data_IF_879267725627
#
_entry.id   IF_879267725627
#
_cell.length_a   1.000
_cell.length_b   1.000
_cell.length_c   1.000
_cell.angle_alpha   90.00
_cell.angle_beta   90.00
_cell.angle_gamma   90.00
#
_symmetry.space_group_name_H-M   'P 1'
#
loop_
_entity.id
_entity.type
_entity.pdbx_description
1 polymer ?
#
# COMPACT_ATOMS: atom_id res chain seq x y z
N UNK A 1 -10.44 4.41 23.82
CA UNK A 1 -11.00 3.69 22.05
C UNK A 1 -11.62 4.90 21.19
N UNK A 2 -11.92 5.36 20.22
CA UNK A 2 -12.78 5.88 19.87
C UNK A 2 -12.69 5.74 18.46
N UNK A 3 -14.36 6.11 17.86
CA UNK A 3 -14.39 6.07 15.75
C UNK A 3 -14.43 7.13 15.67
N UNK A 4 -14.01 7.07 14.44
CA UNK A 4 -14.21 8.05 13.49
C UNK A 4 -14.67 7.57 11.98
N UNK A 5 -15.30 8.31 11.72
CA UNK A 5 -16.08 8.06 10.39
C UNK A 5 -15.62 9.37 9.23
N UNK A 6 -15.36 8.85 7.80
CA UNK A 6 -14.92 9.71 6.64
C UNK A 6 -16.32 9.94 5.92
N UNK A 7 -16.58 10.91 5.50
CA UNK A 7 -17.55 11.22 4.51
C UNK A 7 -16.82 11.99 3.64
N UNK A 8 -16.83 11.70 2.54
CA UNK A 8 -16.23 12.18 1.23
C UNK A 8 -16.70 12.99 0.39
N UNK A 9 -18.27 13.07 0.79
CA UNK A 9 -19.10 14.00 0.17
C UNK A 9 -19.58 13.28 -1.79
N UNK A 10 -19.43 12.15 -1.77
CA UNK A 10 -19.30 11.46 -2.98
C UNK A 10 -20.86 11.02 -3.27
N UNK A 11 -21.67 10.67 -2.12
CA UNK A 11 -23.11 10.59 -2.11
C UNK A 11 -24.05 11.50 -1.13
N UNK A 12 -25.19 11.67 -1.65
CA UNK A 12 -26.28 12.31 -0.95
C UNK A 12 -26.45 11.54 0.70
N UNK A 13 -26.24 10.04 0.71
CA UNK A 13 -26.64 8.99 1.52
C UNK A 13 -25.45 9.10 2.56
N UNK A 14 -24.09 9.26 2.43
CA UNK A 14 -22.76 9.64 3.00
C UNK A 14 -23.07 10.70 4.69
N UNK A 15 -23.88 11.27 4.41
CA UNK A 15 -24.03 12.00 5.75
C UNK A 15 -24.98 10.92 6.58
N UNK A 16 -26.05 10.56 5.70
CA UNK A 16 -26.95 9.78 6.93
C UNK A 16 -26.13 8.91 7.79
N UNK A 17 -25.65 7.82 6.87
CA UNK A 17 -24.40 6.43 6.73
C UNK A 17 -23.58 7.07 8.01
N UNK A 18 -22.86 8.36 7.90
CA UNK A 18 -22.16 8.81 9.24
C UNK A 18 -22.65 9.28 10.11
N UNK A 19 -24.31 9.86 10.45
CA UNK A 19 -24.99 10.23 11.28
C UNK A 19 -25.78 8.82 11.97
N UNK A 20 -25.61 7.34 11.30
CA UNK A 20 -26.33 5.71 11.76
C UNK A 20 -25.09 5.82 13.00
N UNK A 21 -23.90 5.70 12.24
CA UNK A 21 -22.84 5.44 13.00
C UNK A 21 -22.61 6.31 14.44
N UNK A 22 -22.64 7.18 14.39
CA UNK A 22 -22.59 8.26 15.43
C UNK A 22 -23.81 8.17 16.29
N UNK A 23 -25.05 7.81 15.77
CA UNK A 23 -26.00 7.22 17.07
C UNK A 23 -25.63 6.10 17.50
N UNK A 24 -24.97 5.03 16.82
CA UNK A 24 -24.88 3.47 17.22
C UNK A 24 -23.65 3.64 18.35
N UNK A 25 -22.62 4.60 17.80
CA UNK A 25 -21.77 5.35 18.94
C UNK A 25 -22.08 5.73 20.66
N UNK A 26 -23.19 6.93 20.20
CA UNK A 26 -23.76 6.75 21.55
C UNK A 26 -24.57 5.97 22.48
N UNK A 27 -24.95 5.35 21.69
CA UNK A 27 -25.63 3.96 22.40
C UNK A 27 -24.87 3.32 23.20
N UNK A 28 -24.02 2.91 22.56
CA UNK A 28 -22.73 2.61 22.74
C UNK A 28 -21.65 2.87 23.93
N UNK A 29 -21.86 4.14 24.44
CA UNK A 29 -21.07 5.08 24.73
C UNK A 29 -19.50 5.17 24.33
N UNK A 30 -19.61 5.27 23.03
CA UNK A 30 -18.12 5.46 22.50
C UNK A 30 -17.91 6.72 21.96
N UNK A 31 -16.58 7.50 22.20
CA UNK A 31 -16.57 8.87 21.25
C UNK A 31 -16.56 8.56 20.32
N UNK A 32 -17.40 9.54 19.15
CA UNK A 32 -17.07 9.20 17.80
C UNK A 32 -17.07 10.67 17.28
N UNK A 33 -16.29 10.90 15.85
CA UNK A 33 -16.12 12.03 15.52
C UNK A 33 -16.57 11.49 13.83
N UNK A 34 -17.27 12.68 13.27
CA UNK A 34 -17.01 12.70 11.27
C UNK A 34 -16.22 13.42 10.75
N UNK A 35 -15.22 12.96 10.37
CA UNK A 35 -14.30 14.10 9.34
C UNK A 35 -14.73 14.09 7.92
N UNK A 36 -15.51 15.25 7.83
CA UNK A 36 -15.64 16.13 6.42
C UNK A 36 -14.51 15.98 5.98
N UNK A 37 -14.49 15.35 3.90
CA UNK A 37 -13.67 16.09 3.20
C UNK A 37 -13.52 17.61 3.15
N UNK A 38 -13.10 18.74 2.71
CA UNK A 38 -12.66 19.81 2.46
C UNK A 38 -13.52 20.34 1.18
N UNK A 39 -13.16 18.95 0.55
CA UNK A 39 -13.78 19.45 -0.98
C UNK A 39 -13.74 18.10 -1.56
N UNK A 40 -15.05 17.93 -2.20
CA UNK A 40 -15.76 17.19 -3.21
C UNK A 40 -14.75 16.22 -3.60
N UNK A 41 -14.55 14.75 -3.39
CA UNK A 41 -13.31 14.01 -4.35
C UNK A 41 -13.79 14.14 -5.71
N UNK A 42 -13.28 14.70 -6.63
CA UNK A 42 -13.96 14.49 -8.33
C UNK A 42 -12.92 14.41 -9.41
N UNK A 43 -12.95 14.18 -10.42
CA UNK A 43 -12.06 13.69 -11.50
C UNK A 43 -11.16 12.65 -11.82
N UNK A 44 -10.53 12.29 -12.75
CA UNK A 44 -9.75 10.59 -12.95
C UNK A 44 -9.50 9.83 -11.45
N UNK A 45 -9.49 8.80 -11.44
CA UNK A 45 -9.66 8.10 -10.50
C UNK A 45 -9.77 8.32 -8.40
N UNK A 46 -11.06 9.11 -8.84
CA UNK A 46 -12.37 9.37 -8.04
C UNK A 46 -12.13 8.04 -6.38
N UNK A 47 -11.53 7.17 -6.63
CA UNK A 47 -11.80 5.64 -5.64
C UNK A 47 -10.06 6.07 -5.06
N UNK A 48 -8.82 6.49 -5.86
CA UNK A 48 -7.54 6.45 -5.17
C UNK A 48 -7.86 7.74 -4.59
N UNK A 49 -7.97 9.03 -5.11
CA UNK A 49 -8.18 9.88 -4.34
C UNK A 49 -9.12 9.94 -3.07
N UNK A 50 -10.35 9.13 -3.33
CA UNK A 50 -10.52 8.85 -1.69
C UNK A 50 -10.21 8.44 -0.96
N UNK A 51 -9.51 7.27 -1.27
CA UNK A 51 -8.34 6.54 -0.51
C UNK A 51 -7.55 7.41 0.50
N UNK A 52 -7.04 8.26 -0.47
CA UNK A 52 -5.79 9.41 -0.45
C UNK A 52 -6.42 10.17 0.91
N UNK A 53 -7.78 10.82 0.99
CA UNK A 53 -7.90 11.86 1.31
C UNK A 53 -8.49 11.12 2.96
N UNK A 54 -8.54 9.94 2.43
CA UNK A 54 -9.66 9.24 4.08
C UNK A 54 -8.31 8.74 4.79
N UNK A 55 -7.12 8.12 4.28
CA UNK A 55 -5.95 7.86 4.94
C UNK A 55 -5.28 9.39 6.00
N UNK A 56 -5.73 10.53 4.80
CA UNK A 56 -5.03 11.98 5.24
C UNK A 56 -5.63 12.52 6.94
N UNK A 57 -7.09 12.48 6.50
CA UNK A 57 -8.27 12.72 7.37
C UNK A 57 -7.50 12.19 8.94
N UNK A 58 -7.73 10.99 8.55
CA UNK A 58 -7.66 9.28 9.71
C UNK A 58 -6.17 10.16 10.35
N UNK A 59 -5.65 10.00 9.54
CA UNK A 59 -4.04 10.32 10.16
C UNK A 59 -3.85 11.76 11.09
N UNK A 60 -4.43 12.52 10.76
CA UNK A 60 -4.95 14.06 11.21
C UNK A 60 -5.63 13.62 12.68
N UNK A 61 -6.70 13.05 12.40
CA UNK A 61 -7.52 13.12 13.83
C UNK A 61 -6.46 11.85 14.96
N UNK A 62 -5.73 10.93 14.28
CA UNK A 62 -4.95 10.34 14.87
C UNK A 62 -3.81 11.12 15.77
N UNK A 63 -3.20 11.71 15.43
CA UNK A 63 -2.54 12.64 15.78
C UNK A 63 -2.67 13.66 16.73
N UNK A 64 -4.00 14.76 16.66
CA UNK A 64 -5.01 15.44 17.34
C UNK A 64 -5.50 14.51 18.76
N UNK A 65 -5.92 13.31 18.34
CA UNK A 65 -6.48 12.60 19.62
C UNK A 65 -6.07 11.82 20.60
N UNK A 66 -3.99 11.63 19.88
CA UNK A 66 -3.23 10.86 20.68
C UNK A 66 -3.54 9.59 20.58
N UNK A 67 -4.04 9.24 19.13
CA UNK A 67 -4.09 7.84 19.03
C UNK A 67 -3.36 7.15 18.31
N UNK A 68 -2.29 5.75 18.99
CA UNK A 68 -1.44 5.26 18.79
C UNK A 68 -1.89 4.34 17.50
N UNK A 69 -2.76 4.38 17.07
CA UNK A 69 -2.87 3.82 15.70
C UNK A 69 -4.79 3.28 15.08
N UNK A 70 -4.84 3.38 14.04
CA UNK A 70 -6.35 3.39 13.74
C UNK A 70 -6.82 2.13 12.81
N UNK A 71 -7.49 1.58 13.56
CA UNK A 71 -8.19 -0.04 13.10
C UNK A 71 -9.44 0.18 11.78
N UNK A 72 -8.61 -0.62 10.81
CA UNK A 72 -10.01 -0.59 9.64
C UNK A 72 -10.56 -1.87 9.28
N UNK A 73 -11.58 -1.96 8.98
CA UNK A 73 -12.06 -3.36 8.78
C UNK A 73 -12.12 -4.16 7.17
N UNK A 74 -10.56 -4.25 7.22
CA UNK A 74 -10.55 -5.00 5.72
C UNK A 74 -10.54 -6.38 6.44
N UNK A 75 -11.15 -7.24 5.53
CA UNK A 75 -11.10 -8.72 5.90
C UNK A 75 -10.77 -9.76 4.86
N UNK A 76 -11.10 -10.92 5.31
CA UNK A 76 -10.22 -11.71 3.81
C UNK A 76 -10.94 -11.96 2.20
N UNK A 77 -12.13 -11.32 2.53
CA UNK A 77 -12.20 -11.21 0.97
C UNK A 77 -11.55 -9.62 0.61
N UNK A 78 -11.51 -8.94 1.18
CA UNK A 78 -10.69 -7.94 0.68
C UNK A 78 -9.51 -8.06 0.13
N UNK A 79 -8.72 -9.23 0.52
CA UNK A 79 -7.25 -10.00 0.45
C UNK A 79 -7.36 -10.44 -0.85
N UNK A 80 -8.48 -11.26 -0.60
CA UNK A 80 -8.76 -12.02 -2.11
C UNK A 80 -8.81 -11.17 -3.50
N UNK A 81 -9.82 -10.07 -3.09
CA UNK A 81 -10.20 -9.31 -4.31
C UNK A 81 -9.15 -8.34 -4.93
N UNK A 82 -8.04 -7.87 -3.70
CA UNK A 82 -6.83 -7.35 -3.94
C UNK A 82 -5.92 -7.97 -4.46
N UNK A 83 -5.77 -9.69 -4.58
CA UNK A 83 -5.21 -10.67 -4.55
C UNK A 83 -5.07 -10.96 -6.44
N UNK A 84 -6.30 -11.24 -6.62
CA UNK A 84 -6.60 -11.02 -8.03
C UNK A 84 -6.31 -10.17 -8.87
N UNK A 85 -6.63 -9.42 -8.36
CA UNK A 85 -6.52 -7.26 -9.11
C UNK A 85 -5.33 -7.50 -9.51
N UNK A 86 -4.43 -7.67 -8.52
CA UNK A 86 -2.91 -7.46 -8.52
C UNK A 86 -1.91 -8.57 -9.78
N UNK A 87 -2.48 -9.86 -9.33
CA UNK A 87 -2.00 -10.88 -10.16
C UNK A 87 -2.84 -10.53 -11.50
N UNK A 88 -4.07 -10.19 -12.23
CA UNK A 88 -3.98 -9.77 -13.33
C UNK A 88 -3.87 -8.96 -14.18
N UNK A 89 -2.83 -7.46 -13.19
CA UNK A 89 -1.72 -6.56 -13.49
C UNK A 89 -0.06 -7.01 -13.49
N UNK A 90 0.16 -8.48 -13.33
CA UNK A 90 1.38 -8.96 -13.52
C UNK A 90 1.74 -8.39 -12.10
N UNK A 91 1.20 -8.01 -10.92
CA UNK A 91 2.34 -7.85 -9.74
C UNK A 91 3.02 -9.09 -9.31
N UNK A 92 4.63 -8.49 -9.13
CA UNK A 92 5.34 -9.43 -8.34
C UNK A 92 4.81 -9.57 -6.50
N UNK A 93 5.96 -9.82 -6.17
CA UNK A 93 5.51 -10.92 -4.85
C UNK A 93 5.42 -9.79 -3.79
N UNK A 94 5.71 -8.71 -3.89
CA UNK A 94 5.24 -7.47 -3.05
C UNK A 94 3.74 -7.08 -3.33
N UNK A 95 3.69 -7.26 -4.27
CA UNK A 95 2.29 -6.69 -4.92
C UNK A 95 1.41 -7.38 -4.32
N UNK A 96 1.50 -9.15 -4.78
CA UNK A 96 0.14 -10.32 -4.03
C UNK A 96 0.25 -10.25 -2.97
N UNK A 97 1.32 -10.07 -2.05
CA UNK A 97 1.09 -9.94 -0.50
C UNK A 97 -0.21 -8.99 -0.22
N UNK A 98 -0.89 -8.79 -0.97
CA UNK A 98 -2.20 -8.08 -0.59
C UNK A 98 -2.20 -6.47 0.71
N UNK A 99 -3.09 -6.74 0.88
CA UNK A 99 -2.99 -5.43 1.88
C UNK A 99 -2.64 -6.08 3.28
N UNK A 100 -1.46 -4.99 4.17
CA UNK A 100 -0.35 -5.40 5.07
C UNK A 100 -1.75 -5.50 6.21
N UNK A 101 -1.53 -6.03 7.31
CA UNK A 101 -2.02 -6.50 8.88
C UNK A 101 -1.66 -5.36 9.49
N UNK A 102 -0.21 -4.73 9.36
CA UNK A 102 -0.18 -2.93 9.67
C UNK A 102 0.81 -3.03 8.99
N UNK A 103 0.45 -1.14 8.75
CA UNK A 103 1.31 -0.40 8.08
C UNK A 103 1.50 1.34 7.91
N UNK A 104 2.25 2.12 7.95
CA UNK A 104 2.11 3.29 8.06
C UNK A 104 1.81 3.83 6.59
N UNK A 105 0.17 4.44 6.63
CA UNK A 105 -0.48 5.17 5.51
C UNK A 105 -0.72 6.69 6.02
N UNK A 106 -0.04 7.74 5.24
CA UNK A 106 -0.51 9.30 5.49
C UNK A 106 0.30 9.51 6.81
N UNK A 107 1.29 9.15 7.44
CA UNK A 107 1.75 9.21 8.55
C UNK A 107 0.64 8.41 9.81
N UNK A 108 -0.03 7.95 9.73
CA UNK A 108 -0.43 7.11 10.67
C UNK A 108 -0.02 5.28 10.63
N UNK A 109 -0.24 5.10 12.10
CA UNK A 109 -0.47 3.53 11.99
C UNK A 109 -1.83 2.99 11.72
N UNK A 110 -1.59 2.45 10.37
CA UNK A 110 -2.91 1.66 10.58
C UNK A 110 -3.02 -0.02 10.39
N UNK A 111 -3.99 -0.93 11.25
CA UNK A 111 -3.65 -2.20 11.65
C UNK A 111 -5.60 -2.56 11.29
N UNK A 112 -5.08 -3.54 10.76
CA UNK A 112 -6.10 -4.88 10.09
C UNK A 112 -6.81 -6.15 10.46
N UNK A 113 -7.51 -6.01 12.48
CA UNK A 113 -7.16 -6.89 13.38
C UNK A 113 -8.25 -8.33 12.48
N UNK A 114 -8.82 -8.08 11.21
CA UNK A 114 -10.39 -8.23 10.76
C UNK A 114 -10.05 -9.29 9.34
N UNK A 115 -8.37 -9.39 9.19
CA UNK A 115 -8.25 -10.03 7.98
C UNK A 115 -8.11 -11.43 7.76
N UNK A 116 -8.01 -12.26 8.48
CA UNK A 116 -8.40 -13.32 8.52
C UNK A 116 -10.05 -14.04 9.32
N UNK A 117 -10.99 -12.97 8.99
CA UNK A 117 -12.48 -13.03 8.92
C UNK A 117 -12.69 -13.33 7.69
N UNK A 118 -13.58 -13.87 7.11
CA UNK A 118 -14.80 -13.58 6.31
C UNK A 118 -15.85 -12.62 6.49
N UNK A 119 -16.14 -12.21 5.27
CA UNK A 119 -17.24 -10.84 5.06
C UNK A 119 -18.68 -11.17 5.98
N UNK A 120 -19.17 -12.95 5.39
CA UNK A 120 -20.39 -13.42 5.83
C UNK A 120 -19.79 -13.76 6.94
N UNK A 121 -18.89 -13.54 7.94
CA UNK A 121 -19.06 -14.40 9.48
C UNK A 121 -19.25 -12.85 10.30
N UNK A 122 -18.56 -11.53 9.82
CA UNK A 122 -18.69 -10.13 10.08
C UNK A 122 -19.85 -9.82 9.81
N UNK A 123 -20.98 -10.10 9.34
CA UNK A 123 -22.17 -9.87 8.76
C UNK A 123 -22.84 -10.64 9.64
N UNK A 124 -22.72 -11.91 9.85
CA UNK A 124 -23.65 -13.02 10.52
C UNK A 124 -23.19 -12.58 12.14
N UNK A 125 -22.16 -11.74 12.91
CA UNK A 125 -21.76 -11.27 14.09
C UNK A 125 -23.04 -9.42 13.90
N UNK A 126 -22.77 -8.98 13.17
CA UNK A 126 -23.31 -7.87 13.30
C UNK A 126 -25.23 -7.62 13.17
N UNK A 127 -25.52 -8.85 12.38
CA UNK A 127 -26.63 -9.20 12.49
C UNK A 127 -27.08 -9.77 13.98
N UNK A 128 -26.04 -10.52 14.54
CA UNK A 128 -26.58 -10.82 16.20
C UNK A 128 -26.37 -9.67 17.15
N UNK A 129 -25.96 -8.42 16.84
CA UNK A 129 -25.69 -8.27 17.51
C UNK A 129 -26.27 -6.92 17.26
N UNK A 130 -27.27 -6.65 16.31
CA UNK A 130 -28.41 -5.60 16.16
C UNK A 130 -27.71 -4.52 15.95
N UNK A 131 -26.09 -4.43 15.51
CA UNK A 131 -25.79 -3.57 14.70
C UNK A 131 -25.96 -2.95 13.10
N UNK A 132 -26.03 -1.90 12.94
CA UNK A 132 -27.10 -1.36 11.53
C UNK A 132 -25.99 -1.19 10.76
N UNK A 133 -25.90 -1.84 9.08
CA UNK A 133 -24.77 -1.84 8.32
C UNK A 133 -25.80 -1.25 6.94
N UNK A 134 -24.73 -0.47 6.05
CA UNK A 134 -25.28 -0.52 4.74
C UNK A 134 -24.77 -1.29 4.01
N UNK A 135 -25.39 -1.96 2.63
CA UNK A 135 -24.73 -2.60 1.83
C UNK A 135 -24.66 -1.11 0.50
N UNK A 136 -24.02 -1.08 -0.03
CA UNK A 136 -23.43 0.22 -0.64
C UNK A 136 -23.97 -0.28 -2.42
N UNK A 137 -24.19 0.34 -3.18
CA UNK A 137 -24.88 -0.44 -4.28
C UNK A 137 -23.63 -0.06 -5.38
N UNK A 138 -22.40 0.89 -5.13
CA UNK A 138 -21.41 0.72 -5.74
C UNK A 138 -20.69 -0.66 -6.20
N UNK A 139 -20.89 -1.27 -4.71
CA UNK A 139 -20.00 -2.71 -4.83
C UNK A 139 -20.68 -3.56 -5.71
N UNK A 140 -21.39 -3.10 -6.74
CA UNK A 140 -22.38 -4.34 -7.56
C UNK A 140 -21.87 -3.72 -8.95
N UNK A 141 -20.89 -2.34 -9.31
CA UNK A 141 -20.90 -1.84 -10.33
C UNK A 141 -19.77 -2.11 -10.93
N UNK A 142 -19.62 -3.31 -12.04
CA UNK A 142 -18.80 -4.11 -12.81
C UNK A 142 -17.84 -2.83 -13.50
N UNK A 143 -18.00 -1.51 -13.90
CA UNK A 143 -17.39 -0.36 -14.24
C UNK A 143 -15.77 -0.68 -13.48
N UNK A 144 -15.84 -1.52 -12.09
CA UNK A 144 -14.73 -1.02 -11.23
C UNK A 144 -14.16 -2.52 -10.96
N UNK A 145 -12.87 -2.52 -10.92
CA UNK A 145 -11.58 -3.73 -11.48
C UNK A 145 -12.55 -4.82 -9.69
N UNK A 146 -12.72 -4.09 -7.92
CA UNK A 146 -12.64 -4.54 -7.32
C UNK A 146 -14.36 -5.22 -7.54
N UNK A 147 -15.26 -4.70 -8.44
CA UNK A 147 -16.58 -5.29 -8.34
C UNK A 147 -17.04 -6.98 -8.97
N UNK A 148 -15.85 -6.32 -9.57
CA UNK A 148 -15.42 -8.03 -11.09
C UNK A 148 -14.60 -8.66 -10.41
N UNK A 149 -13.70 -8.60 -8.95
CA UNK A 149 -12.97 -9.81 -8.76
C UNK A 149 -13.66 -10.21 -7.87
N UNK A 150 -14.77 -9.37 -7.33
CA UNK A 150 -15.67 -9.65 -6.60
C UNK A 150 -16.64 -10.95 -7.35
N UNK A 151 -17.41 -10.53 -7.84
CA UNK A 151 -18.21 -11.20 -8.94
C UNK A 151 -17.48 -12.66 -9.57
N UNK A 152 -16.72 -12.60 -9.55
CA UNK A 152 -15.59 -14.09 -10.05
C UNK A 152 -15.46 -14.80 -9.12
N UNK A 153 -15.48 -14.14 -7.65
CA UNK A 153 -15.42 -15.16 -6.26
C UNK A 153 -16.15 -15.82 -5.95
N UNK A 154 -17.69 -15.37 -6.01
CA UNK A 154 -18.53 -14.96 -5.85
C UNK A 154 -19.66 -16.09 -6.65
N UNK A 155 -19.21 -16.59 -8.26
CA UNK A 155 -19.23 -17.38 -9.25
C UNK A 155 -18.59 -18.59 -9.43
N UNK A 156 -17.35 -18.24 -8.72
CA UNK A 156 -15.90 -19.51 -8.01
C UNK A 156 -15.98 -20.37 -7.25
N UNK A 157 -16.84 -21.64 -6.74
CA UNK A 157 -16.44 -21.44 -5.12
C UNK A 157 -14.93 -22.15 -5.07
N UNK A 158 -14.60 -23.01 -5.78
CA UNK A 158 -13.12 -23.16 -5.90
C UNK A 158 -11.62 -22.38 -5.77
N UNK A 159 -12.46 -20.72 -6.05
CA UNK A 159 -11.81 -19.97 -5.65
C UNK A 159 -12.21 -19.16 -4.46
N UNK A 160 -12.04 -20.15 -3.41
CA UNK A 160 -11.81 -19.90 -2.06
C UNK A 160 -11.59 -18.85 -1.41
N UNK A 161 -11.96 -17.24 -0.93
CA UNK A 161 -11.17 -16.49 -0.46
C UNK A 161 -10.76 -16.67 0.87
N UNK A 162 -10.66 -17.46 1.97
CA UNK A 162 -10.22 -17.64 2.98
C UNK A 162 -8.61 -18.39 2.19
N UNK A 163 -8.28 -18.90 1.46
CA UNK A 163 -7.60 -19.87 0.68
C UNK A 163 -6.39 -18.78 0.14
N UNK A 164 -7.18 -17.88 -0.80
CA UNK A 164 -6.36 -17.03 -1.72
C UNK A 164 -6.02 -15.98 -0.52
N UNK A 165 -6.54 -15.60 0.40
CA UNK A 165 -6.13 -14.41 1.68
C UNK A 165 -4.75 -15.56 2.36
N UNK A 166 -4.79 -16.60 2.62
CA UNK A 166 -3.74 -17.27 3.32
C UNK A 166 -2.33 -17.00 2.28
N UNK A 167 -2.75 -17.43 1.29
CA UNK A 167 -1.82 -17.09 -0.19
C UNK A 167 -1.02 -15.81 0.28
N UNK A 168 -1.91 -14.94 0.26
CA UNK A 168 -1.75 -13.78 0.16
C UNK A 168 -0.80 -13.55 1.58
N UNK A 169 -0.84 -13.57 2.77
CA UNK A 169 -0.08 -13.56 4.23
C UNK A 169 1.28 -14.34 3.55
N UNK A 170 1.26 -15.91 3.08
CA UNK A 170 2.18 -16.20 3.00
C UNK A 170 3.78 -15.55 2.23
N UNK A 171 3.30 -14.76 1.26
CA UNK A 171 3.56 -13.95 0.31
C UNK A 171 4.00 -12.96 0.89
N UNK A 172 3.27 -12.15 2.43
CA UNK A 172 3.39 -10.94 2.90
C UNK A 172 4.36 -11.21 3.74
N UNK A 173 4.90 -12.74 4.54
CA UNK A 173 5.79 -13.17 5.50
C UNK A 173 6.81 -13.21 4.77
N UNK A 174 6.69 -13.71 3.37
CA UNK A 174 8.66 -13.90 2.30
C UNK A 174 8.63 -12.63 2.20
N UNK A 175 7.92 -11.48 1.89
CA UNK A 175 8.36 -10.09 1.26
C UNK A 175 8.60 -9.54 2.95
N UNK A 176 8.43 -9.84 3.83
CA UNK A 176 8.94 -9.10 4.88
C UNK A 176 10.31 -9.72 5.40
N UNK A 177 10.88 -11.37 5.07
CA UNK A 177 11.66 -11.67 5.62
C UNK A 177 12.72 -11.17 4.37
N UNK A 178 12.62 -10.97 3.21
CA UNK A 178 13.26 -10.63 1.79
C UNK A 178 13.99 -9.11 2.32
N UNK A 179 12.87 -8.43 2.92
CA UNK A 179 12.99 -6.36 3.03
C UNK A 179 14.30 -6.63 4.10
N UNK A 180 13.97 -7.78 5.68
CA UNK A 180 14.75 -7.56 6.49
C UNK A 180 16.13 -8.13 6.12
N UNK A 181 16.25 -9.05 4.67
CA UNK A 181 17.61 -9.39 3.98
C UNK A 181 18.42 -8.65 3.98
N UNK A 182 17.61 -7.50 2.54
CA UNK A 182 17.77 -6.60 2.17
C UNK A 182 18.52 -5.19 3.41
N UNK A 183 17.75 -4.81 4.13
CA UNK A 183 18.08 -4.26 5.46
C UNK A 183 19.67 -4.66 5.66
N UNK A 184 19.73 -5.82 6.31
CA UNK A 184 21.13 -6.52 6.73
C UNK A 184 22.10 -6.10 5.73
N UNK A 185 22.04 -6.74 4.15
CA UNK A 185 22.63 -6.65 3.30
C UNK A 185 23.25 -4.92 2.90
N UNK A 186 22.18 -4.26 3.08
CA UNK A 186 22.89 -2.64 2.59
C UNK A 186 23.88 -2.44 3.59
N UNK A 187 23.09 -2.62 5.30
CA UNK A 187 24.24 -2.31 6.14
C UNK A 187 25.55 -3.06 5.99
N UNK A 188 25.66 -4.53 5.56
CA UNK A 188 26.69 -5.47 5.56
C UNK A 188 27.98 -4.68 4.04
N UNK A 189 26.84 -3.92 3.26
CA UNK A 189 27.63 -4.32 2.10
C UNK A 189 27.36 -2.34 0.90
N UNK A 190 26.67 -1.74 1.31
CA UNK A 190 26.09 -0.02 0.86
C UNK A 190 27.21 0.69 1.82
N UNK A 191 27.89 1.41 0.77
CA UNK A 191 28.09 2.87 1.67
C UNK A 191 27.89 3.91 1.00
N UNK A 192 27.62 5.33 1.82
CA UNK A 192 26.73 6.37 1.34
C UNK A 192 27.52 7.50 2.01
N UNK A 193 28.27 8.06 0.67
CA UNK A 193 28.97 9.71 1.02
C UNK A 193 28.58 10.42 0.00
N UNK A 194 27.80 11.08 1.26
CA UNK A 194 27.04 12.59 0.14
C UNK A 194 26.61 11.63 -0.74
N UNK A 195 26.24 12.21 -2.05
CA UNK A 195 25.28 12.04 -3.00
C UNK A 195 26.07 10.48 -3.83
N UNK A 196 27.20 9.97 -3.64
CA UNK A 196 27.76 8.90 -3.72
C UNK A 196 27.18 7.68 -3.29
N UNK A 197 26.46 6.28 -3.50
CA UNK A 197 25.79 5.25 -3.30
C UNK A 197 27.07 4.56 -4.15
N UNK A 198 27.49 3.18 -3.01
CA UNK A 198 28.01 2.48 -3.61
C UNK A 198 27.63 1.25 -3.12
N UNK A 199 27.22 -0.12 -3.72
CA UNK A 199 26.69 -1.13 -3.59
C UNK A 199 27.27 -2.55 -3.93
N UNK A 200 28.24 -3.10 -3.03
CA UNK A 200 28.16 -4.48 -3.12
C UNK A 200 27.06 -5.87 -3.99
N UNK A 201 26.80 -6.19 -4.83
CA UNK A 201 25.74 -6.49 -5.27
C UNK A 201 26.39 -7.95 -6.13
N UNK A 202 27.47 -8.04 -5.89
CA UNK A 202 27.91 -9.51 -6.15
C UNK A 202 27.44 -11.04 -5.33
N UNK A 203 27.00 -11.54 -6.33
CA UNK A 203 26.76 -12.98 -5.92
C UNK A 203 25.07 -13.02 -5.63
N UNK A 204 24.32 -12.20 -5.10
CA UNK A 204 23.35 -12.15 -4.95
C UNK A 204 22.60 -12.02 -5.47
N UNK A 205 21.42 -12.86 -5.25
CA UNK A 205 19.89 -13.26 -6.23
C UNK A 205 19.24 -12.30 -6.81
N UNK A 206 18.58 -12.22 -7.71
CA UNK A 206 18.37 -11.37 -8.54
C UNK A 206 16.85 -10.33 -8.12
N UNK A 207 16.09 -10.91 -7.32
CA UNK A 207 15.51 -10.05 -6.03
C UNK A 207 15.83 -9.57 -5.54
N UNK A 208 16.89 -9.87 -4.40
CA UNK A 208 17.97 -9.07 -3.64
C UNK A 208 18.72 -7.66 -4.00
N UNK A 209 19.23 -8.13 -6.01
CA UNK A 209 19.85 -7.29 -6.80
C UNK A 209 18.86 -6.07 -7.17
N UNK A 210 17.53 -5.92 -7.64
CA UNK A 210 16.32 -5.49 -7.63
C UNK A 210 15.83 -4.44 -6.53
N UNK A 211 15.81 -5.37 -5.30
CA UNK A 211 16.06 -4.48 -3.94
C UNK A 211 16.61 -3.28 -3.59
N UNK A 212 17.92 -3.94 -3.44
CA UNK A 212 19.12 -3.18 -3.91
C UNK A 212 19.05 -2.00 -4.63
N UNK A 213 18.92 -2.22 -5.90
CA UNK A 213 19.36 -1.50 -6.84
C UNK A 213 17.93 -0.39 -6.66
N UNK A 214 16.82 -0.41 -6.06
CA UNK A 214 16.02 0.51 -5.63
C UNK A 214 16.22 1.27 -4.53
N UNK A 215 16.64 0.48 -3.51
CA UNK A 215 17.04 1.33 -2.52
C UNK A 215 18.07 2.30 -2.58
N UNK A 216 19.70 2.18 -3.34
CA UNK A 216 20.49 2.64 -3.88
C UNK A 216 20.07 4.02 -4.71
N UNK A 217 19.26 4.08 -5.65
CA UNK A 217 18.41 5.06 -6.08
C UNK A 217 17.64 5.58 -5.78
N UNK A 218 16.77 5.50 -4.31
CA UNK A 218 16.30 6.46 -3.41
C UNK A 218 17.08 6.94 -2.42
N UNK A 219 18.42 6.18 -1.95
CA UNK A 219 19.10 7.00 -1.50
C UNK A 219 19.95 7.89 -1.61
N UNK A 220 20.28 7.58 -3.22
CA UNK A 220 21.08 8.51 -3.95
C UNK A 220 19.87 9.93 -4.14
N UNK A 221 18.99 9.73 -4.99
CA UNK A 221 17.92 11.20 -4.86
C UNK A 221 17.72 11.84 -3.10
N UNK A 222 17.38 10.83 -2.23
CA UNK A 222 17.69 11.45 -0.58
C UNK A 222 18.69 12.66 -0.76
N UNK A 223 19.63 12.00 -0.58
CA UNK A 223 20.82 12.89 -0.99
C UNK A 223 21.47 13.91 -1.54
N UNK A 224 20.65 13.91 -2.81
CA UNK A 224 20.95 14.71 -3.79
C UNK A 224 19.66 15.55 -3.79
N UNK A 225 18.61 15.65 -3.41
CA UNK A 225 17.60 15.91 -2.89
C UNK A 225 16.65 16.37 -4.26
N UNK A 226 16.68 15.10 -4.87
CA UNK A 226 15.82 15.31 -6.36
C UNK A 226 14.74 14.70 -5.97
N UNK A 227 13.42 15.05 -6.22
CA UNK A 227 11.84 15.24 -5.60
C UNK A 227 11.46 14.42 -7.33
N UNK A 228 11.66 14.80 -8.00
CA UNK A 228 10.83 14.86 -9.68
C UNK A 228 11.76 14.34 -10.69
N UNK A 229 11.22 12.97 -10.87
CA UNK A 229 10.06 12.00 -11.01
C UNK A 229 10.08 11.67 -9.81
N UNK A 230 8.33 11.14 -9.54
CA UNK A 230 8.36 10.78 -8.30
C UNK A 230 9.19 9.24 -8.23
N UNK A 231 9.42 8.77 -7.16
CA UNK A 231 10.08 7.61 -7.40
C UNK A 231 9.73 6.70 -5.78
N UNK A 232 9.06 5.62 -5.95
CA UNK A 232 8.25 5.01 -5.10
C UNK A 232 8.68 3.67 -5.36
N UNK A 233 8.55 2.56 -4.21
CA UNK A 233 8.20 1.18 -4.61
C UNK A 233 7.97 0.26 -5.52
N UNK A 234 6.28 1.44 -6.18
CA UNK A 234 6.10 0.49 -7.55
C UNK A 234 7.01 0.86 -8.70
N UNK A 235 8.05 1.71 -8.51
CA UNK A 235 8.74 2.42 -9.47
C UNK A 235 9.78 0.77 -10.17
N UNK A 236 9.73 0.62 -11.57
CA UNK A 236 10.01 -0.16 -12.49
C UNK A 236 11.07 -0.11 -12.65
N UNK A 237 12.39 -0.96 -12.21
CA UNK A 237 14.08 -0.57 -12.04
C UNK A 237 14.55 -1.49 -13.06
N UNK A 238 13.90 -2.51 -13.45
CA UNK A 238 14.67 -3.34 -14.45
C UNK A 238 15.30 -3.14 -15.68
N UNK A 239 15.05 -2.04 -16.33
CA UNK A 239 16.07 -1.59 -17.32
C UNK A 239 17.23 -1.12 -16.33
N UNK A 240 17.18 -0.45 -15.56
CA UNK A 240 18.39 -0.39 -14.52
C UNK A 240 19.18 -1.48 -14.12
N UNK A 241 18.61 -2.56 -13.69
CA UNK A 241 19.03 -3.86 -13.30
C UNK A 241 19.71 -4.32 -13.88
N UNK A 242 19.42 -4.70 -15.41
CA UNK A 242 19.54 -5.37 -16.79
C UNK A 242 20.92 -5.08 -17.43
N UNK A 243 20.74 -3.01 -17.08
CA UNK A 243 22.32 -2.22 -17.48
C UNK A 243 23.22 -2.36 -16.69
N UNK A 244 23.38 -2.77 -15.17
CA UNK A 244 24.17 -2.48 -14.41
C UNK A 244 24.62 -3.98 -14.09
N UNK A 245 24.17 -5.31 -14.47
CA UNK A 245 23.90 -6.62 -14.69
C UNK A 245 25.19 -6.47 -16.02
N UNK A 246 24.89 -5.93 -17.20
CA UNK A 246 25.53 -5.96 -18.59
C UNK A 246 26.70 -4.78 -18.31
N UNK A 247 27.11 -3.79 -17.16
CA UNK A 247 28.36 -3.11 -17.00
C UNK A 247 28.23 -2.03 -17.79
N UNK A 248 26.85 -1.74 -18.06
CA UNK A 248 26.74 -0.61 -18.71
C UNK A 248 26.65 0.80 -17.90
N UNK A 249 26.94 1.98 -18.23
CA UNK A 249 25.63 2.99 -17.58
C UNK A 249 24.18 3.39 -18.31
N UNK A 250 23.42 3.67 -16.71
CA UNK A 250 22.00 3.58 -16.93
C UNK A 250 21.55 4.73 -16.36
N UNK A 251 20.94 5.48 -16.66
CA UNK A 251 19.95 6.88 -15.77
C UNK A 251 18.70 6.57 -15.59
N UNK A 252 18.22 6.42 -14.36
CA UNK A 252 16.76 6.52 -14.21
C UNK A 252 16.75 7.54 -13.35
N UNK A 253 15.31 7.95 -13.58
CA UNK A 253 14.72 9.03 -12.15
C UNK A 253 15.59 10.26 -11.67
N UNK A 254 16.56 10.66 -12.40
CA UNK A 254 17.82 11.91 -12.05
C UNK A 254 18.99 10.97 -11.55
N UNK A 255 18.96 9.46 -11.35
CA UNK A 255 20.48 9.09 -10.72
C UNK A 255 20.94 8.39 -12.28
N UNK A 256 22.22 8.49 -11.93
CA UNK A 256 22.94 7.91 -12.89
C UNK A 256 23.69 6.83 -12.61
N UNK A 257 23.61 5.19 -12.59
CA UNK A 257 24.43 4.55 -12.67
C UNK A 257 25.37 3.35 -13.16
N UNK A 258 26.39 3.07 -12.56
CA UNK A 258 27.67 2.24 -13.09
C UNK A 258 27.99 1.34 -12.72
N UNK A 259 28.69 0.39 -13.07
CA UNK A 259 29.78 -0.44 -12.32
C UNK A 259 31.27 -0.15 -12.59
N UNK A 260 31.63 0.13 -11.16
CA UNK A 260 33.20 0.34 -10.72
C UNK A 260 33.31 -0.47 -10.04
N UNK A 261 34.58 -1.35 -10.61
CA UNK A 261 35.40 -1.92 -9.75
C UNK A 261 34.70 -3.43 -9.13
N UNK A 262 33.83 -4.15 -9.74
CA UNK A 262 32.67 -4.76 -9.71
C UNK A 262 31.49 -4.37 -8.09
N UNK A 263 31.63 -3.21 -8.30
CA UNK A 263 30.45 -2.54 -7.16
C UNK A 263 29.52 -1.47 -8.09
N UNK A 264 28.71 -1.12 -7.51
CA UNK A 264 27.34 -0.75 -8.23
C UNK A 264 27.52 0.83 -7.57
N UNK A 265 27.79 1.46 -8.55
CA UNK A 265 28.36 3.29 -8.19
C UNK A 265 27.10 4.01 -8.78
N UNK A 266 26.24 4.68 -7.75
CA UNK A 266 25.33 5.61 -8.39
C UNK A 266 25.08 6.79 -8.04
N UNK A 267 24.79 8.53 -8.32
CA UNK A 267 25.03 9.38 -7.99
C UNK A 267 24.36 10.36 -9.07
N UNK A 268 23.49 11.57 -8.89
CA UNK A 268 23.45 12.89 -9.33
C UNK A 268 23.42 12.63 -10.72
N UNK A 269 22.51 12.44 -11.76
CA UNK A 269 22.98 12.35 -13.52
C UNK A 269 22.84 13.75 -13.57
N UNK A 270 24.16 14.20 -14.50
CA UNK A 270 24.88 15.44 -14.60
C UNK A 270 23.64 16.38 -15.58
N UNK A 271 23.31 17.48 -15.17
CA UNK A 271 22.78 18.21 -16.13
C UNK A 271 22.71 17.93 -17.14
N UNK A 272 21.86 18.11 -18.06
CA UNK A 272 21.67 18.09 -19.72
C UNK A 272 22.19 19.43 -19.91
N UNK A 273 23.32 19.49 -20.46
CA UNK A 273 23.72 20.57 -21.41
C UNK A 273 22.52 21.10 -22.59
N UNK A 274 21.66 21.37 -22.47
CA UNK A 274 20.85 22.14 -24.15
C UNK A 274 21.56 22.72 -25.15
#
# INVERSE_FOLDING_TARGET
>A
MAVATVDHRLRAQAADEAAMVAARCRELVVPHVTLVADEPVAGASVQARAREVRYRLLARWADSAGVEAVATAHHADDQAETFLMRAARGSGLAGLAGVRARAVIGGAVVVRPLLDWRRAELRAIARRREMPFVDDPSNQDLRYDRARARRLLDEHEWLGPANIARSAAYLAEADADLRATVDWLWAARATVDGDDVRVDAAGLPREVRRRLARRAVAAAREAAGIAEPAFTDATNVEALLDGLEAGKRVTQSGVLASVREGRWRLRPAPLRRG
#
